data_IF_484509892378
#
_entry.id   IF_484509892378
#
_cell.length_a   1.000
_cell.length_b   1.000
_cell.length_c   1.000
_cell.angle_alpha   90.00
_cell.angle_beta   90.00
_cell.angle_gamma   90.00
#
_symmetry.space_group_name_H-M   'P 1'
#
loop_
_entity.id
_entity.type
_entity.pdbx_description
1 polymer ?
#
# COMPACT_ATOMS: atom_id res chain seq x y z
N UNK A 1 -15.70 18.21 -3.54
CA UNK A 1 -15.75 17.24 -2.56
C UNK A 1 -16.58 17.10 -1.21
N UNK A 2 -17.57 16.69 -0.80
CA UNK A 2 -17.98 16.37 0.44
C UNK A 2 -16.75 16.60 1.63
N UNK A 3 -16.73 17.15 2.22
CA UNK A 3 -15.23 17.30 3.65
C UNK A 3 -15.82 15.59 4.38
N UNK A 4 -16.85 15.77 4.93
CA UNK A 4 -17.08 14.40 5.91
C UNK A 4 -16.72 13.04 5.19
N UNK A 5 -17.40 13.22 3.78
CA UNK A 5 -17.22 11.78 3.03
C UNK A 5 -15.72 11.58 2.66
N UNK A 6 -15.24 12.80 2.23
CA UNK A 6 -13.66 12.73 1.98
C UNK A 6 -12.57 12.21 3.46
N UNK A 7 -12.83 12.54 4.74
CA UNK A 7 -12.66 12.15 5.62
C UNK A 7 -12.73 10.92 6.03
N UNK A 8 -13.97 10.31 6.11
CA UNK A 8 -14.60 8.95 6.11
C UNK A 8 -13.77 8.18 5.50
N UNK A 9 -13.75 8.68 3.90
CA UNK A 9 -13.07 7.32 3.00
C UNK A 9 -11.38 7.28 3.32
N UNK A 10 -10.78 8.59 3.97
CA UNK A 10 -9.23 8.62 3.83
C UNK A 10 -9.11 7.63 5.51
N UNK A 11 -10.46 7.71 6.26
CA UNK A 11 -10.03 6.66 7.61
C UNK A 11 -9.89 5.25 7.34
N UNK A 12 -11.53 5.12 6.50
CA UNK A 12 -11.34 3.67 5.91
C UNK A 12 -10.65 3.22 4.86
N UNK A 13 -9.16 3.64 4.46
CA UNK A 13 -8.71 3.36 3.20
C UNK A 13 -7.39 2.88 3.93
N UNK A 14 -7.61 1.49 3.61
CA UNK A 14 -6.54 0.82 3.75
C UNK A 14 -5.04 1.29 2.96
N UNK A 15 -4.21 1.33 3.79
CA UNK A 15 -2.77 1.49 2.89
C UNK A 15 -1.42 0.54 2.62
N UNK A 16 -1.02 0.31 1.78
CA UNK A 16 -0.12 -0.88 1.54
C UNK A 16 0.93 -0.43 2.79
N UNK A 17 1.81 0.41 2.68
CA UNK A 17 2.60 0.43 3.86
C UNK A 17 2.08 0.08 5.49
N UNK A 18 1.01 0.23 5.78
CA UNK A 18 0.48 -0.14 6.87
C UNK A 18 0.03 -1.95 6.70
N UNK A 19 -0.16 -2.18 5.52
CA UNK A 19 -0.72 -3.90 5.61
C UNK A 19 0.61 -4.74 4.70
N UNK A 20 1.16 -4.51 4.47
CA UNK A 20 2.61 -5.27 3.83
C UNK A 20 3.79 -4.74 4.37
N UNK A 21 4.89 -5.27 4.63
CA UNK A 21 5.85 -5.42 4.50
C UNK A 21 7.21 -5.63 3.41
N UNK A 22 7.53 -4.54 2.62
CA UNK A 22 8.18 -4.80 1.41
C UNK A 22 9.30 -3.88 1.01
N UNK A 23 9.90 -3.04 1.98
CA UNK A 23 10.91 -2.25 1.94
C UNK A 23 12.39 -3.03 1.43
N UNK A 24 13.02 -2.70 0.87
CA UNK A 24 14.35 -3.46 0.44
C UNK A 24 14.06 -5.13 -0.19
N UNK A 25 12.66 -5.40 -0.44
CA UNK A 25 12.19 -6.46 -1.35
C UNK A 25 11.95 -6.95 -2.58
N UNK A 26 12.91 -5.47 -3.46
CA UNK A 26 12.37 -5.51 -5.01
C UNK A 26 12.62 -6.74 -5.35
N UNK A 27 11.94 -7.65 -5.91
CA UNK A 27 12.53 -8.72 -7.08
C UNK A 27 12.18 -8.23 -9.09
N UNK A 28 11.77 -7.30 -9.16
CA UNK A 28 11.60 -7.00 -10.49
C UNK A 28 11.47 -5.17 -11.08
N UNK A 29 12.15 -5.15 -11.85
CA UNK A 29 11.92 -3.70 -12.42
C UNK A 29 11.96 -3.55 -13.96
N UNK A 30 10.62 -2.56 -14.80
CA UNK A 30 10.92 -3.05 -16.09
C UNK A 30 9.76 -1.99 -16.54
N UNK A 31 9.17 -1.57 -17.37
CA UNK A 31 8.32 -0.16 -18.27
C UNK A 31 7.05 -0.35 -17.30
N UNK A 32 6.43 -1.51 -17.08
CA UNK A 32 4.87 -1.49 -16.12
C UNK A 32 5.49 -0.97 -14.80
N UNK A 33 6.52 -0.58 -14.29
CA UNK A 33 7.12 -0.26 -12.59
C UNK A 33 8.03 -1.29 -12.03
N UNK A 34 7.78 -1.66 -10.94
CA UNK A 34 8.32 -2.32 -9.89
C UNK A 34 7.05 -3.16 -9.11
N UNK A 35 8.05 -4.60 -8.80
CA UNK A 35 7.62 -5.74 -8.54
C UNK A 35 8.37 -5.84 -7.04
N UNK A 36 7.75 -6.11 -5.86
CA UNK A 36 8.03 -6.35 -4.61
C UNK A 36 7.63 -8.13 -3.61
N UNK A 37 8.36 -8.50 -3.50
CA UNK A 37 8.12 -9.98 -2.50
C UNK A 37 7.77 -9.40 -1.03
N UNK A 38 6.57 -9.06 -0.77
CA UNK A 38 6.04 -8.64 -0.16
C UNK A 38 5.55 -9.31 1.38
N UNK A 39 5.47 -9.24 2.75
CA UNK A 39 4.89 -10.45 3.58
C UNK A 39 3.75 -9.68 4.16
N UNK A 40 2.76 -10.26 4.63
CA UNK A 40 1.67 -9.20 5.76
C UNK A 40 2.06 -8.92 7.05
N UNK A 41 2.30 -7.87 7.42
CA UNK A 41 2.51 -7.48 8.80
C UNK A 41 1.85 -8.30 10.33
N UNK A 42 0.85 -8.43 9.91
CA UNK A 42 0.20 -9.60 10.45
C UNK A 42 0.11 -11.15 10.46
N UNK A 43 0.89 -11.19 9.83
CA UNK A 43 1.42 -13.05 9.67
C UNK A 43 2.55 -13.67 10.30
#
# INVERSE_FOLDING_TARGET
MDYEFKRKLSAEREKVEELFEYEGCKVGRGTYGHVYKAKRKDG
#
